data_IF_058803557693
#
_entry.id   IF_058803557693
#
_cell.length_a   1.000
_cell.length_b   1.000
_cell.length_c   1.000
_cell.angle_alpha   90.00
_cell.angle_beta   90.00
_cell.angle_gamma   90.00
#
_symmetry.space_group_name_H-M   'P 1'
#
loop_
_entity.id
_entity.type
_entity.pdbx_description
1 polymer ?
#
# COMPACT_ATOMS: atom_id res chain seq x y z
N UNK A 1 -41.10 14.76 16.82
CA UNK A 1 -40.33 13.89 17.25
C UNK A 1 -38.74 13.86 16.68
N UNK A 2 -38.27 14.15 17.09
CA UNK A 2 -36.74 14.32 16.80
C UNK A 2 -35.99 12.98 17.39
N UNK A 3 -35.31 12.02 16.83
CA UNK A 3 -35.06 10.71 17.24
C UNK A 3 -33.39 10.80 17.71
N UNK A 4 -32.67 11.14 18.53
CA UNK A 4 -31.50 11.49 19.09
C UNK A 4 -30.76 10.28 18.23
N UNK A 5 -29.95 10.78 18.31
CA UNK A 5 -28.26 9.91 17.67
C UNK A 5 -27.41 9.97 18.30
N UNK A 6 -27.40 8.65 18.61
CA UNK A 6 -26.32 7.78 19.51
C UNK A 6 -24.88 8.25 18.99
N UNK A 7 -23.78 9.41 19.16
CA UNK A 7 -22.55 9.30 18.83
C UNK A 7 -22.14 8.49 19.89
N UNK A 8 -21.07 7.09 18.84
CA UNK A 8 -20.04 6.07 19.95
C UNK A 8 -19.24 7.21 19.73
N UNK A 9 -18.40 8.07 20.65
CA UNK A 9 -17.28 8.52 21.65
C UNK A 9 -16.77 7.63 21.57
N UNK A 10 -15.51 6.53 21.25
CA UNK A 10 -14.17 6.06 22.11
C UNK A 10 -13.79 6.94 22.79
N UNK A 11 -14.32 6.65 24.30
CA UNK A 11 -14.38 7.25 25.34
C UNK A 11 -12.52 6.84 25.53
N UNK A 12 -11.58 7.69 25.20
CA UNK A 12 -10.46 7.80 25.66
C UNK A 12 -10.39 8.10 26.85
N UNK A 13 -10.33 7.01 28.33
CA UNK A 13 -10.72 6.79 29.18
C UNK A 13 -9.21 7.70 30.04
N UNK A 14 -9.12 8.72 30.21
CA UNK A 14 -8.47 9.59 30.93
C UNK A 14 -8.57 9.07 32.49
N UNK A 15 -7.46 8.44 32.82
CA UNK A 15 -7.13 7.85 34.25
C UNK A 15 -6.60 9.43 34.94
N UNK A 16 -7.52 9.65 35.64
CA UNK A 16 -7.21 10.19 36.97
C UNK A 16 -6.16 10.31 37.81
N UNK A 17 -5.04 10.25 37.49
CA UNK A 17 -3.98 10.20 38.40
C UNK A 17 -4.05 11.19 40.20
N UNK A 18 -4.56 10.55 41.05
CA UNK A 18 -4.69 11.17 42.46
C UNK A 18 -2.81 10.98 42.56
N UNK A 19 -2.62 12.38 43.14
CA UNK A 19 -1.45 12.35 43.15
C UNK A 19 -1.25 12.16 44.95
N UNK A 20 -1.03 10.93 45.02
CA UNK A 20 -0.46 10.13 46.09
C UNK A 20 1.05 10.99 46.33
N UNK A 21 1.83 11.73 47.38
CA UNK A 21 2.85 12.53 47.70
C UNK A 21 4.32 11.77 47.56
N UNK A 22 4.15 10.56 47.27
CA UNK A 22 5.17 9.55 47.36
C UNK A 22 5.07 8.65 45.90
N UNK A 23 5.09 9.27 44.67
CA UNK A 23 5.44 7.85 43.23
C UNK A 23 6.20 8.98 41.94
N UNK A 24 7.08 7.50 41.58
CA UNK A 24 7.60 8.19 40.13
C UNK A 24 6.63 8.06 39.37
N UNK A 25 6.97 9.27 38.44
CA UNK A 25 5.93 9.25 37.55
C UNK A 25 6.08 8.12 36.47
N UNK A 26 5.06 7.26 36.30
CA UNK A 26 5.02 6.00 35.31
C UNK A 26 5.21 6.91 33.74
N UNK A 27 6.04 7.12 33.35
CA UNK A 27 6.16 7.13 31.92
C UNK A 27 5.37 6.03 30.93
N UNK A 28 4.30 6.52 30.45
CA UNK A 28 4.11 6.03 29.08
C UNK A 28 4.72 5.11 28.42
N UNK A 29 4.24 3.59 28.34
CA UNK A 29 5.32 3.30 27.11
C UNK A 29 5.16 3.64 25.80
N UNK A 30 6.55 3.84 25.38
CA UNK A 30 6.76 3.96 23.75
C UNK A 30 6.48 3.45 22.92
N UNK A 31 5.45 4.40 21.99
CA UNK A 31 5.34 3.01 20.70
C UNK A 31 7.19 3.22 19.39
N UNK A 32 6.95 2.16 19.52
CA UNK A 32 7.72 1.57 18.81
C UNK A 32 7.28 0.11 17.31
N UNK A 33 8.47 0.40 16.32
CA UNK A 33 8.17 -0.83 14.92
C UNK A 33 8.79 -1.88 15.57
N UNK A 34 8.36 -3.24 15.94
CA UNK A 34 8.59 -4.25 16.42
C UNK A 34 9.05 -5.20 15.37
N UNK A 35 8.70 -4.85 14.36
CA UNK A 35 9.19 -5.64 13.23
C UNK A 35 8.38 -5.29 11.27
N UNK A 36 9.25 -5.70 10.57
CA UNK A 36 8.79 -5.04 9.22
C UNK A 36 8.92 -5.86 8.15
N UNK A 37 7.79 -6.50 7.94
CA UNK A 37 7.42 -7.47 6.49
C UNK A 37 8.17 -6.88 5.33
N UNK A 38 8.38 -7.46 4.70
CA UNK A 38 9.20 -7.38 3.59
C UNK A 38 8.64 -8.35 2.44
N UNK A 39 7.53 -8.13 1.86
CA UNK A 39 6.77 -8.99 0.35
C UNK A 39 7.62 -8.73 -0.64
N UNK A 40 8.13 -9.79 -1.16
CA UNK A 40 8.78 -9.84 -2.51
C UNK A 40 7.79 -10.66 -3.74
N UNK A 41 7.73 -9.92 -4.70
CA UNK A 41 6.95 -10.27 -6.01
C UNK A 41 6.72 -11.68 -6.16
N UNK A 42 8.23 -11.89 -6.20
CA UNK A 42 8.71 -13.16 -7.05
C UNK A 42 8.61 -12.73 -8.63
N UNK A 43 9.13 -13.86 -9.51
CA UNK A 43 8.85 -13.63 -11.00
C UNK A 43 8.13 -14.80 -11.70
N UNK A 44 7.23 -13.97 -12.70
CA UNK A 44 6.40 -14.51 -12.82
C UNK A 44 6.43 -16.45 -13.87
N UNK A 45 5.53 -17.36 -13.39
CA UNK A 45 5.13 -18.68 -13.35
C UNK A 45 6.44 -19.36 -12.33
N UNK A 46 7.54 -18.39 -11.64
CA UNK A 46 8.09 -19.09 -10.97
C UNK A 46 7.97 -19.44 -9.62
N UNK A 47 7.20 -19.43 -8.78
CA UNK A 47 6.12 -19.85 -7.94
C UNK A 47 6.97 -19.29 -7.04
N UNK A 48 8.19 -18.34 -6.98
CA UNK A 48 9.28 -18.06 -5.83
C UNK A 48 8.53 -16.30 -5.03
N UNK A 49 7.58 -16.03 -4.91
CA UNK A 49 7.28 -14.68 -4.15
C UNK A 49 7.49 -15.15 -2.90
N UNK A 50 7.97 -14.47 -2.16
CA UNK A 50 8.37 -14.95 -0.41
C UNK A 50 7.74 -13.37 0.34
N UNK A 51 7.57 -14.12 1.96
CA UNK A 51 7.76 -12.53 3.10
C UNK A 51 8.93 -13.13 3.78
N UNK A 52 9.79 -12.07 4.07
CA UNK A 52 11.02 -11.61 4.74
C UNK A 52 10.13 -10.95 6.19
N UNK A 53 10.80 -11.34 6.96
CA UNK A 53 10.33 -9.92 8.50
C UNK A 53 11.55 -9.81 8.98
N UNK A 54 12.03 -8.37 8.80
CA UNK A 54 13.14 -7.62 9.38
C UNK A 54 13.08 -7.08 10.75
N UNK A 55 14.08 -7.26 12.00
CA UNK A 55 13.81 -6.59 13.05
C UNK A 55 14.79 -5.18 12.78
N UNK A 56 14.20 -3.99 13.06
CA UNK A 56 14.55 -2.46 12.87
C UNK A 56 16.13 -2.49 13.95
N UNK A 57 15.53 -2.97 14.96
CA UNK A 57 16.67 -3.02 16.38
C UNK A 57 17.67 -3.67 15.85
N UNK A 58 17.95 -4.82 15.55
CA UNK A 58 18.88 -5.84 15.61
C UNK A 58 19.30 -6.21 14.41
N UNK A 59 18.54 -5.13 13.15
CA UNK A 59 18.82 -5.32 12.07
C UNK A 59 18.97 -6.43 11.04
N UNK A 60 18.13 -7.66 11.75
CA UNK A 60 18.32 -9.07 11.04
C UNK A 60 17.13 -9.27 10.06
N UNK A 61 17.40 -10.06 9.31
CA UNK A 61 16.14 -10.87 8.50
C UNK A 61 16.00 -11.92 8.74
N UNK A 62 14.99 -12.08 8.65
CA UNK A 62 14.30 -14.00 8.62
C UNK A 62 13.15 -14.10 7.56
N UNK A 63 13.87 -14.73 6.55
CA UNK A 63 13.34 -14.81 5.08
C UNK A 63 12.45 -15.91 4.93
N UNK A 64 11.62 -16.46 4.13
CA UNK A 64 10.71 -16.75 3.67
C UNK A 64 9.78 -17.40 5.20
N UNK A 65 9.32 -16.98 6.02
CA UNK A 65 8.99 -16.58 7.11
C UNK A 65 7.07 -17.69 6.85
N UNK A 66 6.76 -17.67 5.76
CA UNK A 66 5.43 -18.02 5.63
C UNK A 66 5.71 -19.76 4.94
N UNK A 67 7.17 -19.65 3.75
CA UNK A 67 6.84 -21.13 3.43
C UNK A 67 7.89 -21.92 5.02
N UNK A 68 8.50 -21.57 6.12
CA UNK A 68 8.84 -21.83 7.16
C UNK A 68 7.56 -22.76 7.65
N UNK A 69 6.58 -21.57 7.87
CA UNK A 69 5.41 -21.96 8.85
C UNK A 69 4.68 -22.76 8.17
N UNK A 70 4.56 -23.37 7.03
CA UNK A 70 3.28 -23.96 6.24
C UNK A 70 3.80 -25.01 5.73
N UNK A 71 5.48 -25.38 5.16
CA UNK A 71 5.80 -26.12 4.35
C UNK A 71 5.50 -25.96 3.04
N UNK A 72 4.93 -24.62 2.79
CA UNK A 72 3.93 -24.49 1.50
C UNK A 72 4.49 -23.37 1.22
N UNK A 73 5.00 -23.01 -0.06
CA UNK A 73 5.92 -21.64 -1.01
C UNK A 73 4.23 -21.02 -1.04
N UNK A 74 4.67 -19.31 -0.56
CA UNK A 74 3.66 -18.52 -0.69
C UNK A 74 2.93 -18.35 -1.81
N UNK A 75 3.71 -18.57 -3.38
CA UNK A 75 3.05 -18.66 -4.66
C UNK A 75 3.51 -17.72 -5.48
N UNK A 76 3.33 -17.19 -6.65
CA UNK A 76 3.54 -16.42 -7.94
C UNK A 76 2.62 -15.41 -7.55
N UNK A 77 3.88 -14.06 -7.74
CA UNK A 77 3.44 -12.28 -8.29
C UNK A 77 2.64 -12.39 -6.83
N UNK A 78 3.06 -12.51 -5.92
CA UNK A 78 2.43 -11.29 -4.35
C UNK A 78 2.68 -9.72 -4.61
N UNK A 79 1.50 -9.48 -4.92
CA UNK A 79 1.00 -8.26 -5.47
C UNK A 79 1.26 -6.82 -4.19
N UNK A 80 0.57 -7.36 -2.95
CA UNK A 80 -0.03 -6.66 -2.07
C UNK A 80 -0.04 -7.38 -0.80
N UNK A 81 0.40 -6.61 0.52
CA UNK A 81 -0.01 -6.60 1.77
C UNK A 81 -0.49 -5.94 3.18
N UNK A 82 -1.63 -6.60 3.71
CA UNK A 82 -2.31 -5.28 4.83
C UNK A 82 -2.02 -6.48 6.27
N UNK A 83 -1.44 -5.89 7.11
CA UNK A 83 -1.80 -6.06 8.67
C UNK A 83 -3.19 -5.41 9.62
N UNK A 84 -3.86 -6.10 9.50
CA UNK A 84 -5.44 -5.72 9.92
C UNK A 84 -6.09 -6.68 10.98
N UNK A 85 -6.74 -5.83 11.67
CA UNK A 85 -7.38 -6.95 12.90
C UNK A 85 -6.70 -7.75 13.41
N UNK A 86 -5.63 -8.01 13.41
CA UNK A 86 -3.98 -8.15 13.92
C UNK A 86 -3.98 -10.31 13.17
N UNK A 87 -4.03 -9.44 12.01
CA UNK A 87 -3.53 -10.85 11.03
C UNK A 87 -2.82 -9.98 9.38
N UNK A 88 -2.33 -10.73 8.87
CA UNK A 88 -1.69 -10.52 7.77
C UNK A 88 -2.76 -10.85 6.29
N UNK A 89 -3.18 -10.12 5.34
CA UNK A 89 -3.50 -10.89 4.20
C UNK A 89 -2.53 -10.16 2.99
N UNK A 90 -2.63 -11.29 2.58
CA UNK A 90 -1.26 -11.13 1.28
C UNK A 90 -2.19 -12.00 0.23
N UNK A 91 -2.35 -10.57 -0.81
CA UNK A 91 -2.57 -11.18 -2.31
C UNK A 91 -1.84 -11.38 -3.10
N UNK A 92 -1.84 -12.76 -3.68
CA UNK A 92 -1.08 -13.60 -4.70
C UNK A 92 -1.48 -13.74 -5.83
N UNK A 93 -1.30 -12.81 -6.99
CA UNK A 93 -1.99 -12.13 -8.07
C UNK A 93 -2.12 -13.90 -8.95
N UNK A 94 -1.26 -14.62 -9.27
CA UNK A 94 -1.17 -15.49 -10.19
C UNK A 94 -1.63 -16.68 -9.45
N UNK A 95 -1.42 -16.84 -8.40
CA UNK A 95 -2.25 -17.67 -7.37
C UNK A 95 -3.25 -17.85 -7.26
N UNK A 96 -4.02 -16.71 -7.34
CA UNK A 96 -5.53 -16.55 -7.53
C UNK A 96 -6.27 -16.40 -5.81
N UNK A 97 -4.95 -15.85 -5.01
CA UNK A 97 -5.32 -16.60 -3.71
C UNK A 97 -5.24 -15.31 -2.85
N UNK A 98 -5.93 -15.02 -1.45
CA UNK A 98 -5.28 -14.55 -0.75
C UNK A 98 -5.16 -14.47 0.82
N UNK A 99 -4.04 -14.67 0.94
CA UNK A 99 -3.98 -15.77 2.16
C UNK A 99 -3.94 -14.97 3.43
N UNK A 100 -4.86 -15.40 4.64
CA UNK A 100 -4.54 -14.70 5.67
C UNK A 100 -4.16 -15.47 6.77
N UNK A 101 -3.39 -14.94 7.50
CA UNK A 101 -1.79 -15.57 8.26
C UNK A 101 -1.79 -15.05 9.62
N UNK A 102 -1.44 -15.57 10.71
CA UNK A 102 -1.32 -14.75 12.14
C UNK A 102 0.16 -14.27 12.09
N UNK A 103 0.37 -13.43 12.81
CA UNK A 103 1.99 -12.55 12.75
C UNK A 103 3.05 -13.70 12.12
N UNK A 104 2.97 -14.73 12.51
CA UNK A 104 4.10 -15.84 12.74
C UNK A 104 4.14 -16.11 11.12
N UNK A 105 3.27 -15.58 9.96
CA UNK A 105 3.49 -16.15 8.65
C UNK A 105 2.32 -17.44 8.56
N UNK A 106 1.60 -18.24 9.87
CA UNK A 106 1.00 -19.66 9.57
C UNK A 106 -0.27 -19.26 9.11
N UNK A 107 -1.01 -20.31 7.92
CA UNK A 107 -1.79 -19.91 7.13
C UNK A 107 -3.35 -19.91 8.49
N UNK A 108 -3.97 -19.12 8.62
CA UNK A 108 -5.22 -18.94 9.13
C UNK A 108 -6.29 -19.64 7.90
N UNK A 109 -6.28 -18.79 6.81
CA UNK A 109 -7.20 -18.98 5.75
C UNK A 109 -6.60 -18.68 4.28
N UNK A 110 -7.33 -19.90 3.51
CA UNK A 110 -7.13 -19.55 1.88
C UNK A 110 -8.33 -18.48 1.26
N UNK A 111 -8.38 -17.22 0.78
CA UNK A 111 -9.25 -16.84 0.58
C UNK A 111 -9.39 -16.87 -1.07
N UNK A 112 -9.98 -17.50 -1.70
CA UNK A 112 -10.13 -17.80 -3.47
C UNK A 112 -11.59 -17.03 -3.61
N UNK A 113 -11.74 -16.03 -4.49
CA UNK A 113 -12.78 -15.02 -4.72
C UNK A 113 -13.17 -15.36 -6.46
N UNK A 114 -13.93 -15.50 -6.75
CA UNK A 114 -15.15 -15.85 -8.22
C UNK A 114 -16.56 -15.51 -7.94
N UNK A 115 -16.82 -15.43 -9.25
CA UNK A 115 -18.04 -14.88 -9.75
C UNK A 115 -19.13 -16.22 -9.21
N UNK A 116 -20.01 -16.01 -9.38
CA UNK A 116 -21.23 -17.12 -8.96
C UNK A 116 -20.91 -18.08 -9.98
N UNK A 117 -20.42 -19.54 -10.05
CA UNK A 117 -19.92 -20.36 -10.92
C UNK A 117 -18.77 -20.03 -11.99
N UNK A 118 -17.88 -18.86 -11.61
CA UNK A 118 -16.77 -18.43 -12.68
C UNK A 118 -15.38 -18.95 -12.22
N UNK A 119 -14.62 -18.71 -12.32
CA UNK A 119 -13.12 -18.87 -12.38
C UNK A 119 -12.97 -18.20 -11.18
N UNK A 120 -11.51 -18.58 -10.37
CA UNK A 120 -11.08 -18.00 -9.16
C UNK A 120 -10.32 -16.40 -9.73
N UNK A 121 -10.46 -15.21 -9.08
CA UNK A 121 -10.48 -13.98 -9.40
C UNK A 121 -8.99 -13.50 -8.99
N UNK A 122 -8.24 -12.86 -9.45
CA UNK A 122 -6.48 -12.75 -9.44
C UNK A 122 -6.49 -11.43 -8.52
N UNK A 123 -6.32 -11.41 -7.21
CA UNK A 123 -6.03 -10.29 -6.12
C UNK A 123 -4.80 -9.53 -6.89
N UNK A 124 -5.27 -7.90 -6.50
CA UNK A 124 -4.09 -6.96 -7.16
C UNK A 124 -3.74 -6.01 -5.54
N UNK A 125 -4.45 -5.35 -5.31
CA UNK A 125 -4.41 -4.46 -3.96
C UNK A 125 -5.63 -4.54 -2.63
N UNK A 126 -5.00 -4.27 -1.20
CA UNK A 126 -5.35 -4.23 -0.25
C UNK A 126 -5.68 -3.82 0.56
N UNK A 127 -6.79 -3.10 1.10
CA UNK A 127 -7.38 -2.19 2.05
C UNK A 127 -8.24 -2.15 3.39
N UNK A 128 -7.48 -2.30 4.21
CA UNK A 128 -8.50 -2.43 5.96
C UNK A 128 -9.72 -1.10 6.02
N UNK A 129 -10.69 -1.58 5.87
CA UNK A 129 -11.58 -0.05 6.43
C UNK A 129 -12.33 -0.52 6.96
N UNK A 130 -13.21 -0.02 8.10
CA UNK A 130 -14.46 -0.65 9.03
C UNK A 130 -14.76 -1.63 9.44
N UNK A 131 -13.55 -2.53 9.45
CA UNK A 131 -13.58 -3.87 10.22
C UNK A 131 -14.02 -4.40 9.06
N UNK A 132 -13.42 -4.41 7.47
CA UNK A 132 -13.40 -5.55 6.11
C UNK A 132 -12.27 -5.53 5.77
N UNK A 133 -12.38 -6.10 5.01
CA UNK A 133 -10.61 -6.33 4.27
C UNK A 133 -11.13 -6.17 2.56
N UNK A 134 -11.02 -4.64 2.04
CA UNK A 134 -11.41 -4.68 0.55
C UNK A 134 -10.55 -5.27 -0.63
N UNK A 135 -10.22 -6.01 -1.32
CA UNK A 135 -9.29 -6.36 -2.56
C UNK A 135 -10.32 -6.04 -3.88
N UNK A 136 -8.89 -5.90 -4.86
CA UNK A 136 -9.48 -5.66 -5.76
C UNK A 136 -8.55 -6.57 -6.92
N UNK A 137 -9.62 -7.15 -8.07
CA UNK A 137 -10.01 -8.19 -8.55
C UNK A 137 -9.00 -7.97 -10.28
N UNK A 138 -8.30 -8.38 -10.07
CA UNK A 138 -7.62 -7.71 -11.83
C UNK A 138 -9.06 -8.06 -13.32
N UNK A 139 -9.62 -9.16 -13.32
CA UNK A 139 -10.93 -9.31 -14.01
C UNK A 139 -11.97 -7.75 -13.28
N UNK A 140 -11.74 -7.03 -12.92
CA UNK A 140 -12.68 -5.56 -13.06
C UNK A 140 -13.94 -5.57 -11.51
N UNK A 141 -13.37 -6.84 -10.80
CA UNK A 141 -14.06 -6.49 -9.26
C UNK A 141 -13.68 -6.00 -7.92
N UNK A 142 -14.28 -5.37 -6.97
CA UNK A 142 -13.89 -5.10 -5.95
C UNK A 142 -14.83 -6.27 -4.87
N UNK A 143 -13.87 -6.59 -3.99
CA UNK A 143 -14.49 -7.69 -3.01
C UNK A 143 -14.33 -7.38 -1.77
N UNK A 144 -15.14 -7.28 -0.87
CA UNK A 144 -15.49 -6.94 0.49
C UNK A 144 -15.36 -8.42 1.15
N UNK A 145 -14.57 -8.13 2.36
CA UNK A 145 -14.07 -10.07 3.37
C UNK A 145 -14.21 -9.24 4.66
N UNK A 146 -15.04 -9.96 5.35
CA UNK A 146 -15.22 -9.90 6.71
C UNK A 146 -14.33 -10.33 7.44
N UNK A 147 -13.39 -9.89 8.38
CA UNK A 147 -12.71 -9.76 8.64
C UNK A 147 -12.88 -10.98 10.02
N UNK A 148 -14.23 -11.48 11.00
CA UNK A 148 -14.42 -11.99 11.97
C UNK A 148 -14.64 -13.11 10.90
N UNK A 149 -15.64 -13.59 10.19
CA UNK A 149 -16.00 -14.63 9.34
C UNK A 149 -16.01 -15.21 8.05
N UNK A 150 -15.22 -13.87 7.27
CA UNK A 150 -14.77 -13.92 6.04
C UNK A 150 -15.51 -14.47 4.89
N UNK A 151 -16.86 -13.88 5.13
CA UNK A 151 -18.16 -13.84 4.41
C UNK A 151 -17.59 -12.58 3.15
N UNK A 152 -17.72 -13.34 1.75
CA UNK A 152 -17.32 -12.32 0.73
C UNK A 152 -19.09 -11.64 0.01
N UNK A 153 -18.70 -10.31 -0.21
CA UNK A 153 -19.25 -9.80 -1.31
C UNK A 153 -18.10 -9.43 -2.27
N UNK A 154 -18.89 -9.06 -3.58
CA UNK A 154 -18.37 -8.66 -4.99
C UNK A 154 -19.20 -7.63 -5.65
N UNK A 155 -18.74 -6.56 -6.06
CA UNK A 155 -19.25 -5.87 -7.14
C UNK A 155 -18.27 -5.01 -8.65
N UNK A 156 -19.10 -5.31 -9.62
CA UNK A 156 -18.34 -4.98 -10.84
C UNK A 156 -18.33 -3.39 -10.21
N UNK A 157 -16.81 -3.05 -11.24
CA UNK A 157 -16.23 -1.82 -11.19
C UNK A 157 -15.41 -1.99 -12.65
N UNK A 158 -14.76 -0.16 -12.98
CA UNK A 158 -14.25 -0.76 -14.21
C UNK A 158 -12.49 -1.71 -14.37
N UNK A 159 -12.77 -1.22 -15.68
CA UNK A 159 -11.20 -3.02 -16.26
C UNK A 159 -9.76 -2.93 -15.41
N UNK A 160 -9.58 -4.34 -15.32
CA UNK A 160 -8.45 -4.18 -14.38
C UNK A 160 -8.11 -3.58 -13.16
N UNK A 161 -8.91 -3.48 -12.18
CA UNK A 161 -8.45 -2.24 -10.91
C UNK A 161 -7.07 -3.20 -10.07
N UNK A 162 -6.66 -1.50 -9.76
CA UNK A 162 -5.23 -1.82 -9.07
C UNK A 162 -5.21 -1.68 -7.47
N UNK A 163 -5.15 0.30 -7.51
CA UNK A 163 -4.69 0.56 -6.03
C UNK A 163 -6.22 1.10 -5.55
N UNK A 164 -6.36 1.10 -4.47
CA UNK A 164 -7.63 1.55 -3.96
C UNK A 164 -7.40 2.07 -2.58
N UNK A 165 -8.76 3.35 -2.45
CA UNK A 165 -8.16 4.18 -1.14
C UNK A 165 -9.59 4.26 -0.24
N UNK A 166 -9.98 4.36 0.91
CA UNK A 166 -11.22 4.71 1.36
C UNK A 166 -11.34 5.90 2.22
N UNK A 167 -12.25 6.73 2.10
CA UNK A 167 -12.83 7.92 3.01
C UNK A 167 -14.65 7.70 3.22
N UNK A 168 -14.21 8.21 4.32
CA UNK A 168 -15.95 7.78 5.27
C UNK A 168 -16.19 6.60 5.06
N UNK A 169 -17.78 6.48 4.33
CA UNK A 169 -18.30 5.18 3.66
C UNK A 169 -17.69 4.50 2.25
N UNK A 170 -16.72 5.42 1.47
CA UNK A 170 -16.78 5.13 0.04
C UNK A 170 -15.50 4.45 -0.22
N UNK A 171 -15.21 3.72 -0.34
CA UNK A 171 -14.38 2.91 -1.66
C UNK A 171 -13.93 3.21 -2.86
N UNK A 172 -12.46 3.96 -2.83
CA UNK A 172 -11.98 4.58 -4.74
C UNK A 172 -11.12 3.88 -5.16
N UNK A 173 -11.39 3.07 -6.26
CA UNK A 173 -10.81 2.20 -6.90
C UNK A 173 -10.39 2.67 -8.12
N UNK A 174 -8.84 2.54 -8.22
CA UNK A 174 -8.49 2.64 -9.67
C UNK A 174 -8.69 1.81 -10.58
N UNK A 175 -8.82 2.21 -11.88
CA UNK A 175 -9.35 1.14 -13.23
C UNK A 175 -8.33 1.13 -14.56
N UNK A 176 -7.07 0.55 -14.10
CA UNK A 176 -5.90 0.71 -15.07
C UNK A 176 -6.13 0.62 -16.76
N UNK A 177 -7.12 -0.48 -16.60
CA UNK A 177 -7.55 -1.07 -17.94
C UNK A 177 -6.28 -2.08 -18.48
N UNK A 178 -5.62 -2.18 -17.49
CA UNK A 178 -4.58 -3.31 -17.33
C UNK A 178 -3.38 -3.24 -18.15
N UNK A 179 -2.75 -4.79 -18.26
CA UNK A 179 -1.50 -4.48 -19.24
C UNK A 179 -1.18 -4.58 -20.86
N UNK A 180 -2.32 -3.22 -21.25
CA UNK A 180 -2.48 -3.02 -22.39
C UNK A 180 -1.17 -2.45 -23.43
N UNK A 181 -0.30 -3.14 -22.89
CA UNK A 181 1.35 -2.78 -23.73
C UNK A 181 0.79 -2.72 -25.28
N UNK A 182 0.03 -2.96 -25.63
CA UNK A 182 0.30 -3.03 -27.24
C UNK A 182 -0.43 -1.59 -27.85
N UNK A 183 0.25 -1.44 -29.17
CA UNK A 183 -0.30 -0.04 -29.84
C UNK A 183 -1.63 -0.22 -30.37
N UNK A 184 -2.77 0.53 -29.57
CA UNK A 184 -4.10 0.70 -30.21
C UNK A 184 -5.00 0.43 -28.89
N UNK A 185 -4.78 -0.31 -28.10
CA UNK A 185 -5.86 -0.35 -26.74
C UNK A 185 -4.94 0.68 -26.05
N UNK A 186 -6.29 1.61 -25.34
CA UNK A 186 -6.62 1.96 -24.66
C UNK A 186 -6.31 1.71 -23.03
N UNK A 187 -5.15 2.40 -22.01
CA UNK A 187 -5.58 2.17 -21.02
C UNK A 187 -6.74 2.77 -20.22
N UNK A 188 -7.27 2.39 -19.17
CA UNK A 188 -8.39 3.03 -18.13
C UNK A 188 -7.38 4.47 -18.02
N UNK A 189 -8.99 4.81 -17.40
CA UNK A 189 -8.60 6.30 -17.17
C UNK A 189 -9.67 6.91 -16.01
N UNK A 190 -10.31 5.92 -15.06
CA UNK A 190 -11.32 6.30 -14.44
C UNK A 190 -10.52 5.65 -12.96
N UNK A 191 -11.94 6.34 -11.76
CA UNK A 191 -11.53 5.42 -10.73
C UNK A 191 -12.94 5.49 -10.13
N UNK A 192 -13.73 4.21 -10.05
CA UNK A 192 -15.14 3.53 -9.55
C UNK A 192 -14.92 4.56 -8.04
N UNK A 193 -16.20 5.06 -7.83
CA UNK A 193 -16.46 5.35 -6.02
C UNK A 193 -17.40 4.18 -5.87
N UNK A 194 -16.88 3.16 -4.99
CA UNK A 194 -18.11 2.25 -4.35
C UNK A 194 -18.37 2.89 -2.88
N UNK A 195 -19.95 2.90 -2.24
CA UNK A 195 -20.42 2.92 -1.07
C UNK A 195 -20.58 1.19 -0.50
N UNK A 196 -19.71 1.82 1.11
CA UNK A 196 -19.27 0.45 1.40
C UNK A 196 -20.13 -0.18 2.71
N UNK A 197 -21.20 0.44 3.04
CA UNK A 197 -21.59 -0.06 4.69
C UNK A 197 -22.53 -1.00 4.58
N UNK A 198 -24.27 -0.98 4.19
CA UNK A 198 -24.94 -2.30 4.13
C UNK A 198 -25.41 -3.21 2.82
N UNK A 199 -24.67 -2.03 1.37
CA UNK A 199 -24.96 -2.54 -0.04
C UNK A 199 -23.84 -2.03 -0.28
N UNK A 200 -23.15 -3.29 -1.38
CA UNK A 200 -22.11 -2.38 -2.12
C UNK A 200 -22.70 -2.03 -3.72
N UNK A 201 -22.44 -0.34 -3.72
CA UNK A 201 -22.81 -0.24 -5.04
C UNK A 201 -22.08 1.15 -5.31
N UNK A 202 -21.47 1.35 -6.82
CA UNK A 202 -20.72 1.95 -7.52
C UNK A 202 -21.84 3.25 -7.92
N UNK A 203 -21.26 4.56 -6.84
CA UNK A 203 -22.21 6.04 -6.84
C UNK A 203 -22.06 6.67 -7.47
N UNK A 204 -20.66 6.59 -8.55
CA UNK A 204 -19.61 7.72 -9.30
C UNK A 204 -18.64 6.88 -9.98
N UNK A 205 -18.19 7.44 -11.46
CA UNK A 205 -16.89 7.45 -11.66
C UNK A 205 -16.23 8.87 -11.87
N UNK A 206 -14.95 8.55 -11.66
CA UNK A 206 -14.37 10.07 -11.34
C UNK A 206 -13.26 9.72 -13.02
N UNK A 207 -13.03 10.74 -13.73
CA UNK A 207 -12.18 10.74 -14.85
C UNK A 207 -11.04 11.56 -14.45
N UNK A 208 -9.89 10.98 -14.88
CA UNK A 208 -8.54 11.28 -13.92
C UNK A 208 -7.29 10.84 -15.26
N UNK A 209 -5.98 11.16 -15.32
CA UNK A 209 -5.41 10.58 -16.24
C UNK A 209 -4.85 9.27 -16.40
N UNK A 210 -4.66 8.51 -17.59
CA UNK A 210 -4.90 7.16 -18.38
C UNK A 210 -3.49 6.66 -17.38
N UNK A 211 -4.30 5.63 -17.20
CA UNK A 211 -3.51 4.37 -16.52
C UNK A 211 -3.65 4.82 -15.05
N UNK A 212 -4.61 4.28 -14.36
CA UNK A 212 -4.53 5.00 -12.75
C UNK A 212 -3.84 3.59 -11.56
N UNK A 213 -3.25 3.74 -11.11
CA UNK A 213 -2.98 2.38 -10.51
C UNK A 213 -2.57 2.43 -9.17
N UNK A 214 -2.45 3.38 -8.65
CA UNK A 214 -2.13 3.90 -6.84
C UNK A 214 -2.58 4.95 -6.00
N UNK A 215 -3.60 4.15 -5.24
CA UNK A 215 -4.07 5.35 -4.37
C UNK A 215 -3.83 4.92 -3.25
N UNK A 216 -3.65 6.58 -2.38
CA UNK A 216 -3.49 6.57 -1.10
C UNK A 216 -4.35 8.03 -0.90
N UNK A 217 -4.46 7.84 0.76
CA UNK A 217 -5.02 8.58 1.60
C UNK A 217 -4.16 9.58 2.65
N UNK A 218 -4.65 10.80 3.02
CA UNK A 218 -3.54 11.23 4.84
C UNK A 218 -4.77 11.54 5.43
N UNK A 219 -4.55 11.98 6.44
CA UNK A 219 -5.34 12.02 7.72
C UNK A 219 -6.13 13.06 7.64
N UNK A 220 -6.21 13.67 6.46
CA UNK A 220 -7.44 14.74 6.10
C UNK A 220 -8.49 14.13 5.07
N UNK A 221 -8.44 13.16 4.72
CA UNK A 221 -9.61 12.33 3.83
C UNK A 221 -9.17 12.74 2.19
N UNK A 222 -8.33 13.63 1.87
CA UNK A 222 -7.31 13.56 0.96
C UNK A 222 -6.70 12.56 0.37
N UNK A 223 -7.62 12.51 -1.11
CA UNK A 223 -6.79 11.62 -2.37
C UNK A 223 -5.88 11.41 -2.77
N UNK A 224 -4.68 10.89 -3.12
CA UNK A 224 -3.89 11.33 -3.72
C UNK A 224 -3.45 9.53 -4.66
N UNK A 225 -3.60 10.07 -6.14
CA UNK A 225 -3.50 8.83 -7.01
C UNK A 225 -2.53 9.43 -8.16
N UNK A 226 -1.48 8.04 -8.41
CA UNK A 226 -0.99 8.00 -9.15
C UNK A 226 -1.36 7.31 -10.90
N UNK A 227 -1.12 7.91 -11.84
CA UNK A 227 -1.27 7.41 -13.12
C UNK A 227 0.03 7.01 -13.98
N UNK A 228 -0.17 5.68 -14.56
CA UNK A 228 1.55 5.68 -15.42
C UNK A 228 1.27 6.33 -16.45
N UNK A 229 0.50 6.52 -16.95
CA UNK A 229 0.09 7.06 -18.98
C UNK A 229 0.47 6.01 -19.55
N UNK A 230 0.86 6.15 -20.62
CA UNK A 230 0.84 5.33 -21.63
C UNK A 230 2.69 4.56 -22.05
N UNK A 231 3.49 4.93 -21.21
CA UNK A 231 4.81 4.93 -22.05
C UNK A 231 5.75 4.93 -23.30
N UNK A 232 4.80 6.32 -23.63
CA UNK A 232 5.34 6.92 -24.98
C UNK A 232 4.90 8.27 -24.86
N UNK A 233 3.69 8.93 -24.34
CA UNK A 233 3.74 10.29 -24.90
C UNK A 233 3.22 10.98 -24.08
N UNK A 234 2.29 10.22 -22.97
CA UNK A 234 1.86 10.58 -21.41
C UNK A 234 2.44 9.98 -20.53
N UNK A 235 2.86 11.03 -19.52
CA UNK A 235 3.92 10.67 -18.65
C UNK A 235 3.37 10.20 -17.13
N UNK A 236 3.85 9.24 -16.19
CA UNK A 236 3.52 9.55 -14.82
C UNK A 236 2.75 10.53 -14.51
N UNK A 237 1.82 10.69 -14.06
CA UNK A 237 0.65 12.09 -13.19
C UNK A 237 0.85 11.55 -11.90
N UNK A 238 0.89 12.23 -11.10
CA UNK A 238 0.57 12.51 -9.45
C UNK A 238 -0.81 13.53 -9.28
N UNK A 239 -1.80 12.96 -8.99
CA UNK A 239 -3.04 13.93 -9.38
C UNK A 239 -3.46 13.90 -7.71
N UNK A 240 -4.78 14.53 -6.97
CA UNK A 240 -4.84 14.91 -6.51
C UNK A 240 -7.00 14.93 -6.38
N UNK A 241 -7.42 14.30 -5.33
CA UNK A 241 -9.17 14.11 -6.02
C UNK A 241 -9.63 14.31 -4.43
N UNK A 242 -10.23 15.39 -4.59
CA UNK A 242 -11.36 15.96 -3.49
C UNK A 242 -12.35 14.84 -3.22
N UNK A 243 -12.58 14.02 -2.06
CA UNK A 243 -13.73 12.69 -2.13
C UNK A 243 -14.95 13.92 -2.01
N UNK A 244 -15.16 14.29 -2.01
CA UNK A 244 -16.47 14.98 -2.12
C UNK A 244 -16.88 15.74 -3.37
N UNK A 245 -16.25 16.47 -4.46
CA UNK A 245 -16.63 17.18 -5.05
C UNK A 245 -16.41 16.28 -6.14
N UNK A 246 -15.52 15.59 -6.20
CA UNK A 246 -14.44 14.85 -7.35
C UNK A 246 -13.41 15.41 -8.05
N UNK A 247 -13.37 16.53 -7.82
CA UNK A 247 -11.95 17.74 -8.40
C UNK A 247 -11.15 16.99 -8.41
N UNK A 248 -10.34 16.76 -9.64
CA UNK A 248 -9.12 16.61 -9.71
C UNK A 248 -8.01 18.07 -9.75
N UNK A 249 -6.81 17.21 -9.13
CA UNK A 249 -5.83 18.54 -9.61
C UNK A 249 -4.23 17.27 -9.89
N UNK A 250 -3.89 17.66 -11.02
CA UNK A 250 -2.57 17.51 -11.11
C UNK A 250 -1.58 18.36 -9.95
N UNK A 251 -0.52 17.55 -9.31
CA UNK A 251 0.52 18.11 -8.19
C UNK A 251 1.48 19.05 -8.98
N UNK A 252 1.79 18.31 -9.56
CA UNK A 252 3.51 18.55 -10.61
C UNK A 252 3.45 17.78 -12.09
N UNK A 253 4.29 18.68 -12.86
CA UNK A 253 4.90 17.95 -14.08
C UNK A 253 6.28 16.94 -13.80
N UNK A 254 6.02 16.76 -12.66
CA UNK A 254 7.33 15.99 -12.52
C UNK A 254 7.04 14.51 -12.27
N UNK A 255 7.17 13.24 -13.53
CA UNK A 255 6.06 12.00 -13.08
C UNK A 255 7.11 11.50 -12.11
N UNK A 256 5.94 10.94 -11.09
CA UNK A 256 5.66 9.69 -10.65
C UNK A 256 5.39 8.68 -10.36
N UNK A 257 5.92 7.91 -9.81
CA UNK A 257 6.05 5.96 -9.85
C UNK A 257 5.66 5.68 -9.20
N UNK A 258 6.10 5.90 -7.37
CA UNK A 258 5.72 5.58 -6.30
C UNK A 258 5.24 6.10 -5.39
N UNK A 259 4.36 6.25 -4.37
CA UNK A 259 4.44 7.14 -3.22
C UNK A 259 3.88 6.13 -2.19
N UNK A 260 4.02 7.24 -1.27
CA UNK A 260 4.08 6.44 0.05
C UNK A 260 3.41 8.07 1.17
N UNK A 261 2.80 7.87 2.11
CA UNK A 261 2.52 8.51 2.84
C UNK A 261 2.69 8.50 4.30
N UNK A 262 3.88 9.43 4.45
CA UNK A 262 4.27 9.60 5.95
C UNK A 262 3.07 10.18 6.96
N UNK A 263 3.77 9.86 8.21
CA UNK A 263 2.60 10.35 9.50
C UNK A 263 2.39 11.69 10.09
N UNK A 264 3.73 12.14 9.70
CA UNK A 264 3.91 13.64 9.93
C UNK A 264 3.08 14.79 8.45
N UNK A 265 2.51 13.47 7.53
CA UNK A 265 1.69 13.95 6.45
C UNK A 265 2.20 15.02 5.19
N UNK A 266 3.65 14.53 5.42
CA UNK A 266 4.06 14.38 4.10
C UNK A 266 4.03 13.07 2.71
N UNK A 267 3.76 13.16 1.93
CA UNK A 267 3.75 12.68 0.49
C UNK A 267 4.92 12.17 0.13
N UNK A 268 5.77 11.10 0.49
CA UNK A 268 6.87 10.58 -0.16
C UNK A 268 6.68 10.41 -1.45
N UNK A 269 7.28 10.35 -2.28
CA UNK A 269 7.52 9.97 -3.66
C UNK A 269 8.47 9.78 -4.44
N UNK A 270 8.55 8.42 -5.60
CA UNK A 270 9.87 8.25 -6.50
C UNK A 270 9.41 8.89 -7.70
N UNK A 271 10.18 9.53 -8.64
CA UNK A 271 10.46 9.31 -9.97
C UNK A 271 11.68 9.08 -10.23
N UNK A 272 11.13 7.69 -11.22
CA UNK A 272 12.24 6.59 -11.45
C UNK A 272 11.73 6.75 -13.25
N UNK A 273 12.86 7.26 -13.73
CA UNK A 273 12.52 7.54 -15.25
C UNK A 273 13.93 6.75 -16.28
N UNK A 274 13.92 6.87 -17.72
CA UNK A 274 14.92 6.42 -18.02
C UNK A 274 15.70 7.90 -19.26
N UNK A 275 16.54 7.99 -19.33
CA UNK A 275 17.26 9.45 -20.40
C UNK A 275 17.16 8.53 -21.20
N UNK A 276 17.54 9.60 -22.69
CA UNK A 276 17.88 9.11 -23.78
C UNK A 276 18.47 7.93 -24.35
N UNK A 277 19.88 7.75 -23.30
CA UNK A 277 20.92 6.86 -23.45
C UNK A 277 20.02 5.33 -22.92
N UNK A 278 18.39 5.38 -22.53
CA UNK A 278 18.27 4.60 -21.38
C UNK A 278 18.81 4.30 -19.83
N UNK A 279 19.41 5.15 -19.41
CA UNK A 279 19.99 5.25 -18.04
C UNK A 279 18.78 5.25 -17.27
N UNK A 280 19.10 4.66 -16.09
CA UNK A 280 17.90 5.19 -15.38
C UNK A 280 18.38 6.44 -14.43
N UNK A 281 17.10 7.51 -14.33
CA UNK A 281 17.41 8.20 -13.46
C UNK A 281 16.32 8.39 -12.70
N UNK A 282 16.27 7.89 -11.03
CA UNK A 282 15.97 7.67 -10.10
C UNK A 282 15.80 9.23 -9.62
N UNK A 283 15.03 9.50 -8.56
CA UNK A 283 15.31 10.89 -7.45
C UNK A 283 13.82 10.60 -6.43
N UNK A 284 13.78 11.18 -5.78
CA UNK A 284 13.18 10.60 -4.69
C UNK A 284 12.46 12.23 -3.84
N UNK A 285 11.34 13.01 -4.22
CA UNK A 285 11.22 13.93 -3.54
C UNK A 285 9.48 13.62 -2.49
N UNK A 286 9.34 15.02 -1.51
CA UNK A 286 8.48 15.13 -0.85
C UNK A 286 7.09 16.54 -1.60
N UNK A 287 6.12 15.97 -1.39
CA UNK A 287 4.96 16.79 -1.27
C UNK A 287 4.33 17.34 0.09
N UNK A 288 4.23 18.25 0.41
CA UNK A 288 3.74 18.73 1.90
C UNK A 288 1.93 18.83 1.83
N UNK A 289 1.49 18.01 2.13
CA UNK A 289 0.02 18.33 1.76
C UNK A 289 -0.96 19.05 2.88
N UNK A 290 -0.16 19.71 4.15
CA UNK A 290 -0.89 20.71 5.11
C UNK A 290 -0.37 21.94 4.34
N UNK A 291 0.68 22.27 3.39
CA UNK A 291 0.92 23.60 2.94
C UNK A 291 0.54 23.73 1.42
N UNK A 292 0.20 22.34 0.90
CA UNK A 292 -0.39 22.12 -0.31
C UNK A 292 1.38 22.28 -1.40
N UNK A 293 2.36 21.95 -0.91
CA UNK A 293 3.78 22.28 -1.51
C UNK A 293 4.55 21.45 -2.37
N UNK A 294 5.67 21.13 -3.33
CA UNK A 294 6.49 20.52 -3.31
C UNK A 294 8.14 21.06 -2.06
N UNK A 295 8.30 19.87 -1.44
CA UNK A 295 9.89 20.26 -1.20
C UNK A 295 11.08 20.08 -1.56
N UNK A 296 12.33 20.19 -1.04
CA UNK A 296 13.41 19.66 -2.09
C UNK A 296 13.66 18.23 -1.98
N UNK A 297 14.14 18.15 -3.17
CA UNK A 297 14.80 16.58 -3.39
C UNK A 297 15.20 15.87 -1.96
N UNK A 298 14.84 14.63 -1.63
CA UNK A 298 14.84 14.23 -0.66
C UNK A 298 15.77 14.02 -0.24
N UNK A 299 16.58 12.88 -1.10
CA UNK A 299 17.88 12.38 -0.81
C UNK A 299 19.12 13.76 -0.65
N UNK A 300 19.45 14.01 0.40
CA UNK A 300 20.44 15.67 0.35
C UNK A 300 21.97 15.11 0.76
N UNK A 301 22.05 13.82 0.98
CA UNK A 301 23.41 13.87 1.88
C UNK A 301 24.29 12.33 0.18
N UNK A 302 23.70 13.23 -0.74
CA UNK A 302 24.45 12.39 -2.14
C UNK A 302 24.07 10.89 -2.27
N UNK A 303 23.78 10.02 -1.26
CA UNK A 303 23.25 8.59 -1.66
C UNK A 303 23.01 8.09 -2.88
N UNK A 304 23.52 7.22 -3.32
CA UNK A 304 22.97 6.51 -4.82
C UNK A 304 22.23 4.92 -3.89
N UNK A 305 20.91 5.21 -4.92
CA UNK A 305 20.55 4.10 -4.53
C UNK A 305 20.63 3.32 -6.20
N UNK A 306 20.98 1.81 -6.15
CA UNK A 306 21.14 1.29 -6.68
C UNK A 306 19.73 0.26 -7.39
N UNK A 307 19.86 -0.10 -9.08
CA UNK A 307 19.16 -0.96 -9.58
C UNK A 307 17.50 0.43 -9.25
N UNK A 308 16.54 -0.77 -9.89
CA UNK A 308 15.22 -0.15 -10.21
C UNK A 308 14.75 -0.48 -9.27
N UNK A 309 14.54 0.92 -8.34
CA UNK A 309 13.12 0.82 -7.52
C UNK A 309 11.64 0.27 -7.49
N UNK A 310 11.59 -0.76 -6.97
CA UNK A 310 10.25 -1.53 -6.96
C UNK A 310 9.17 -1.22 -5.61
N UNK A 311 9.39 -0.11 -4.63
CA UNK A 311 8.51 0.14 -3.72
C UNK A 311 9.44 1.26 -2.81
N UNK A 312 8.13 1.71 -2.47
CA UNK A 312 8.45 3.45 -1.08
C UNK A 312 7.35 2.93 -0.58
N UNK A 313 7.68 2.54 1.43
CA UNK A 313 7.30 2.47 2.20
C UNK A 313 7.58 3.37 3.59
N UNK A 314 6.89 4.28 4.09
CA UNK A 314 7.34 5.28 5.74
C UNK A 314 7.08 4.36 6.60
N UNK A 315 7.84 4.04 7.66
CA UNK A 315 7.70 3.48 8.52
C UNK A 315 6.70 4.90 9.68
N UNK A 316 5.61 4.19 10.24
CA UNK A 316 4.46 5.14 10.80
C UNK A 316 4.98 6.06 12.10
N UNK A 317 6.31 5.00 12.55
CA UNK A 317 6.38 5.40 13.99
C UNK A 317 7.79 6.63 14.06
N UNK A 318 8.33 5.91 12.81
CA UNK A 318 9.73 6.64 13.03
C UNK A 318 9.59 7.97 11.72
N UNK A 319 9.14 7.80 10.71
CA UNK A 319 8.96 8.29 9.23
C UNK A 319 10.24 8.32 9.08
N UNK A 320 11.06 7.23 8.78
CA UNK A 320 12.02 6.42 8.19
C UNK A 320 11.11 5.53 7.19
N UNK A 321 12.34 6.34 5.39
CA UNK A 321 11.81 6.02 4.17
C UNK A 321 12.44 4.51 3.89
N UNK A 322 12.06 4.00 3.64
CA UNK A 322 12.48 2.67 2.94
C UNK A 322 11.75 2.50 1.55
N UNK A 323 13.04 1.92 0.72
CA UNK A 323 12.82 2.13 -0.82
C UNK A 323 13.50 0.61 -1.29
N UNK A 324 12.21 0.33 -1.67
CA UNK A 324 12.92 -1.57 -2.62
C UNK A 324 13.38 -1.55 -3.79
N UNK A 325 13.98 -1.71 -4.00
CA UNK A 325 14.97 -2.23 -5.56
C UNK A 325 15.19 -3.41 -6.02
N UNK A 326 15.01 -3.54 -7.17
CA UNK A 326 15.60 -5.12 -7.58
C UNK A 326 16.60 -5.16 -8.83
N UNK A 327 16.69 -5.54 -9.56
CA UNK A 327 17.07 -5.98 -10.96
C UNK A 327 16.58 -7.07 -11.36
N UNK A 328 15.99 -7.35 -10.87
CA UNK A 328 14.92 -8.44 -11.62
C UNK A 328 15.34 -9.91 -11.89
N UNK A 329 16.30 -10.36 -11.42
CA UNK A 329 16.86 -11.60 -11.48
C UNK A 329 17.69 -12.14 -9.91
N UNK A 330 18.47 -11.50 -8.72
CA UNK A 330 19.16 -11.11 -8.13
C UNK A 330 18.21 -11.03 -6.73
N UNK A 331 18.52 -11.31 -5.46
CA UNK A 331 17.48 -10.28 -4.28
C UNK A 331 17.95 -9.13 -4.46
N UNK A 332 16.43 -8.85 -3.94
CA UNK A 332 16.45 -7.66 -3.56
C UNK A 332 16.87 -6.55 -2.59
N UNK A 333 17.10 -5.41 -3.36
CA UNK A 333 17.89 -4.58 -1.81
C UNK A 333 17.00 -3.45 -1.34
N UNK A 334 16.64 -3.10 0.33
CA UNK A 334 15.69 -2.64 0.74
C UNK A 334 17.22 -1.26 1.25
N UNK A 335 16.73 0.26 1.47
CA UNK A 335 17.56 1.17 1.45
C UNK A 335 16.76 1.92 2.85
N UNK A 336 16.80 1.98 3.33
CA UNK A 336 16.70 2.99 4.80
C UNK A 336 17.32 4.22 5.03
N UNK A 337 16.33 5.29 4.83
CA UNK A 337 16.80 6.70 5.18
C UNK A 337 15.62 6.96 6.11
N UNK A 338 16.65 7.89 7.25
CA UNK A 338 16.03 8.97 8.20
C UNK A 338 14.70 9.96 7.36
N UNK A 339 13.82 10.46 8.10
CA UNK A 339 12.66 11.47 8.03
C UNK A 339 13.86 13.02 7.55
N UNK A 340 15.48 12.76 8.63
CA UNK A 340 15.95 14.15 7.50
C UNK A 340 16.68 13.74 6.42
N UNK A 341 16.39 12.67 5.95
CA UNK A 341 16.99 12.52 4.44
C UNK A 341 18.02 12.37 4.51
N UNK A 342 18.98 11.32 5.18
CA UNK A 342 20.10 10.78 5.58
C UNK A 342 20.14 8.82 4.99
N UNK A 343 20.86 8.61 4.64
CA UNK A 343 20.92 6.73 4.14
C UNK A 343 21.19 6.16 5.83
N UNK A 344 20.25 5.65 6.51
CA UNK A 344 20.57 4.94 7.43
C UNK A 344 21.47 3.41 7.32
N UNK A 345 21.07 2.60 6.81
CA UNK A 345 21.99 1.34 6.25
C UNK A 345 20.78 0.76 5.47
N UNK A 346 21.38 -0.02 4.59
CA UNK A 346 20.79 -1.38 3.53
C UNK A 346 20.68 -2.73 3.81
N UNK A 347 19.88 -3.49 3.15
CA UNK A 347 19.83 -4.71 3.19
C UNK A 347 19.05 -5.46 2.44
N UNK A 348 19.41 -7.10 2.09
CA UNK A 348 18.96 -7.80 1.49
C UNK A 348 17.42 -7.97 1.90
N UNK A 349 16.25 -8.14 1.00
CA UNK A 349 14.94 -8.25 1.06
C UNK A 349 14.83 -9.46 1.57
N UNK A 350 16.01 -10.63 1.20
CA UNK A 350 15.13 -12.17 1.26
C UNK A 350 14.44 -12.76 0.34
N UNK A 351 14.18 -12.39 -0.70
CA UNK A 351 13.51 -12.19 -2.17
C UNK A 351 13.65 -11.38 -3.15
N UNK A 352 12.80 -11.73 -4.63
CA UNK A 352 13.27 -11.11 -5.80
C UNK A 352 12.40 -9.62 -5.77
N UNK A 353 12.48 -9.00 -5.94
CA UNK A 353 11.53 -7.90 -6.56
C UNK A 353 10.52 -7.67 -5.06
N UNK A 354 11.42 -6.49 -4.33
CA UNK A 354 10.43 -6.19 -3.21
C UNK A 354 9.36 -5.36 -3.73
N UNK A 355 7.98 -5.73 -3.28
CA UNK A 355 6.67 -4.38 -3.62
C UNK A 355 6.07 -3.46 -2.21
N UNK A 356 6.89 -3.57 -0.85
CA UNK A 356 7.33 -3.04 -0.16
C UNK A 356 7.20 -3.89 1.32
N UNK A 357 7.29 -2.34 2.49
CA UNK A 357 7.82 -2.64 3.53
C UNK A 357 6.63 -2.56 4.12
N UNK A 358 6.23 -3.16 5.25
CA UNK A 358 4.49 -3.81 6.17
C UNK A 358 5.24 -3.61 7.59
N UNK A 359 4.71 -2.49 8.55
CA UNK A 359 5.07 -1.84 9.55
C UNK A 359 4.76 -2.66 10.61
N UNK A 360 4.87 -3.09 11.95
CA UNK A 360 4.25 -4.02 13.30
C UNK A 360 4.74 -3.07 14.37
N UNK A 361 3.95 -2.16 14.78
CA UNK A 361 3.56 -1.33 15.89
C UNK A 361 3.37 -2.33 16.81
N UNK A 362 4.31 -1.56 18.17
CA UNK A 362 4.02 -2.11 19.53
C UNK A 362 4.48 -1.35 20.29
N UNK A 363 4.28 -1.61 21.78
CA UNK A 363 5.03 -1.05 22.77
C UNK A 363 5.90 -1.44 23.79
N UNK A 364 6.81 -0.15 24.39
CA UNK A 364 7.94 -1.16 25.29
C UNK A 364 8.17 0.14 26.15
#
# INVERSE_FOLDING_TARGET
MKKIISLLLLSLSVVFVSCDKNGGEEVPPAVVTEGVYILNNGNYASNDASLSLYNPESQVISANIFENANGKKLGDLAQDMLIYGGKMYIAVYNSKVIFVTDRKGKILKELRIFEDGGPNLSPRALLGHNGKVYATMYEGFLAQIDTLDFSRKLIEVGDNPEGLAAVDDKVFVANSGGMNFTVGKDYGNTVSVVTVQDIMQEVATIEVASNPTELLTNIRGEIFLISMGDYVSVPNTLQRIDPRSYDVQVLTDRPVTYMAMGSDSRLYYISAQYDENWNAITSVGVYNTISSSMEADFIADGSIIKNTPTSISVDPVTNDVYIGTSDYVSEGDMYVFSKEAKLKHTFGTGGLNPVGAFFVMGLK
#
